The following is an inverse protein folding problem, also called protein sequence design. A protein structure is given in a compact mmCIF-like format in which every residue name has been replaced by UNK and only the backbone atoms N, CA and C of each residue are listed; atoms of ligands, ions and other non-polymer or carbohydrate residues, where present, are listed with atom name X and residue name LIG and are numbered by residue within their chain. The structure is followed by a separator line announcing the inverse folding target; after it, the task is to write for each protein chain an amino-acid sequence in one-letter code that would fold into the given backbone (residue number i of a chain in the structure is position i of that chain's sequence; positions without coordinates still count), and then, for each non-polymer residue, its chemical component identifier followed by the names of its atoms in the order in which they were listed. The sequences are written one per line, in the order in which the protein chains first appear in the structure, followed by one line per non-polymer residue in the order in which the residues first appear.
data_IF_602567955864
#
_entry.id   IF_602567955864
#
_cell.length_a   1.000
_cell.length_b   1.000
_cell.length_c   1.000
_cell.angle_alpha   90.00
_cell.angle_beta   90.00
_cell.angle_gamma   90.00
#
_symmetry.space_group_name_H-M   'P 1'
#
loop_
_entity.id
_entity.type
_entity.pdbx_description
1 polymer ?
#
# COMPACT_ATOMS: atom_id res chain seq x y z
N UNK A 1 -2.12 21.66 -5.87
CA UNK A 1 -0.77 20.54 -5.82
C UNK A 1 -1.11 19.83 -5.01
N UNK A 2 -2.52 19.92 -4.07
CA UNK A 2 -2.80 18.46 -3.39
C UNK A 2 -3.79 17.78 -4.07
N UNK A 3 -4.50 18.48 -4.64
CA UNK A 3 -5.31 17.16 -5.93
C UNK A 3 -4.06 16.03 -6.40
N UNK A 4 -3.03 16.41 -6.78
CA UNK A 4 -2.11 15.27 -7.57
C UNK A 4 -1.47 14.53 -6.79
N UNK A 5 -1.69 14.91 -5.73
CA UNK A 5 -0.45 13.78 -4.61
C UNK A 5 -1.05 13.69 -3.69
N UNK A 6 -1.81 12.54 -3.29
CA UNK A 6 -2.37 11.99 -2.42
C UNK A 6 -1.42 10.33 -1.44
N UNK A 7 -2.25 10.78 -0.38
CA UNK A 7 -1.65 9.49 0.54
C UNK A 7 -2.36 8.90 1.07
N UNK A 8 -2.15 7.15 1.38
CA UNK A 8 -2.51 6.22 2.01
C UNK A 8 -1.71 6.22 3.17
N UNK A 9 -2.28 6.27 4.32
CA UNK A 9 -2.18 5.86 5.50
C UNK A 9 -1.36 4.25 6.29
N UNK A 10 -0.75 4.16 6.82
CA UNK A 10 -0.41 2.93 7.80
C UNK A 10 -1.76 2.37 8.50
N UNK A 11 -1.82 3.13 9.11
CA UNK A 11 -3.70 2.57 9.60
C UNK A 11 -4.51 3.22 9.64
N UNK A 12 -5.71 2.08 8.63
CA UNK A 12 -7.09 2.84 8.12
C UNK A 12 -7.85 3.01 8.86
N UNK A 13 -7.81 2.39 10.56
CA UNK A 13 -7.92 2.84 11.35
C UNK A 13 -8.36 4.15 12.13
N UNK A 14 -7.10 4.97 12.10
CA UNK A 14 -7.64 6.40 12.43
C UNK A 14 -7.10 7.34 11.01
N UNK A 15 -7.20 6.67 9.72
CA UNK A 15 -7.10 7.21 9.04
C UNK A 15 -8.50 8.22 8.33
N UNK A 16 -9.48 7.09 8.73
CA UNK A 16 -11.08 7.05 8.16
C UNK A 16 -11.50 7.98 9.45
N UNK A 17 -12.49 8.46 8.96
CA UNK A 17 -13.21 9.44 9.87
C UNK A 17 -14.56 8.65 10.58
N UNK A 18 -14.55 7.90 11.52
CA UNK A 18 -15.17 6.78 12.42
C UNK A 18 -16.71 7.36 12.22
N UNK A 19 -17.37 8.59 12.12
CA UNK A 19 -18.63 8.94 12.06
C UNK A 19 -18.87 9.22 10.78
N UNK A 20 -18.63 8.77 9.39
CA UNK A 20 -18.60 9.39 8.29
C UNK A 20 -19.04 7.80 7.33
N UNK A 21 -20.17 8.10 6.60
CA UNK A 21 -20.23 6.56 6.37
C UNK A 21 -19.02 6.66 5.16
N UNK A 22 -18.77 5.09 4.28
CA UNK A 22 -17.96 4.53 3.00
C UNK A 22 -18.44 5.67 1.95
N UNK A 23 -19.58 5.71 1.55
CA UNK A 23 -19.75 6.74 0.37
C UNK A 23 -19.17 7.76 0.79
N UNK A 24 -19.79 8.81 2.27
CA UNK A 24 -18.90 10.17 2.01
C UNK A 24 -17.30 10.12 2.16
N UNK A 25 -16.95 9.37 2.74
CA UNK A 25 -15.32 9.23 2.80
C UNK A 25 -14.70 9.04 1.58
N UNK A 26 -15.50 8.03 0.65
CA UNK A 26 -15.16 8.51 -0.99
C UNK A 26 -15.06 9.70 -1.77
N UNK A 27 -16.60 9.92 -1.26
CA UNK A 27 -16.94 11.16 -1.97
C UNK A 27 -16.97 13.03 -2.07
N UNK A 28 -16.08 12.71 -0.43
CA UNK A 28 -15.31 14.08 -0.44
C UNK A 28 -14.92 14.24 -1.10
N UNK A 29 -13.60 13.82 -1.73
CA UNK A 29 -12.54 14.03 -2.71
C UNK A 29 -12.83 14.61 -4.09
N UNK A 30 -14.37 13.44 -4.41
CA UNK A 30 -14.80 14.27 -5.64
C UNK A 30 -15.35 15.01 -5.70
N UNK A 31 -16.49 15.54 -4.49
CA UNK A 31 -17.01 16.82 -4.34
C UNK A 31 -16.01 17.68 -4.65
N UNK A 32 -14.89 17.61 -3.73
CA UNK A 32 -13.56 18.70 -3.38
C UNK A 32 -12.78 19.01 -4.99
N UNK A 33 -12.20 18.00 -5.37
CA UNK A 33 -11.60 17.95 -6.41
C UNK A 33 -12.01 18.04 -8.10
N UNK A 34 -12.92 17.38 -7.90
CA UNK A 34 -13.82 17.14 -9.01
C UNK A 34 -14.59 17.76 -9.78
N UNK A 35 -15.76 18.92 -8.32
CA UNK A 35 -17.00 19.55 -8.69
C UNK A 35 -17.97 18.57 -8.19
N UNK A 36 -18.08 17.34 -8.52
CA UNK A 36 -19.07 16.28 -9.07
C UNK A 36 -20.00 16.41 -7.43
N UNK A 37 -21.59 16.36 -7.68
CA UNK A 37 -22.48 16.48 -6.97
C UNK A 37 -23.35 15.70 -7.04
N UNK A 38 -24.24 15.14 -5.76
CA UNK A 38 -25.80 14.45 -6.31
C UNK A 38 -24.97 12.78 -7.14
N UNK A 39 -26.43 12.93 -7.84
CA UNK A 39 -26.05 11.37 -8.83
C UNK A 39 -24.87 10.93 -9.54
N UNK A 40 -24.00 11.93 -10.02
CA UNK A 40 -22.63 12.32 -10.77
C UNK A 40 -21.52 11.83 -9.94
N UNK A 41 -21.47 12.37 -8.52
CA UNK A 41 -20.76 11.61 -7.32
C UNK A 41 -20.98 10.37 -7.33
N UNK A 42 -22.02 10.03 -6.92
CA UNK A 42 -22.67 8.37 -6.16
C UNK A 42 -22.71 7.50 -6.98
N UNK A 43 -22.58 7.71 -8.66
CA UNK A 43 -21.89 6.65 -9.69
C UNK A 43 -20.28 6.53 -9.67
N UNK A 44 -19.36 8.09 -9.22
CA UNK A 44 -18.24 7.66 -9.53
C UNK A 44 -17.54 7.09 -8.04
N UNK A 45 -18.36 7.55 -7.11
CA UNK A 45 -18.03 6.32 -5.32
C UNK A 45 -18.44 5.14 -5.98
N UNK A 46 -19.48 4.86 -6.67
CA UNK A 46 -20.02 2.86 -6.86
C UNK A 46 -19.04 2.44 -8.00
N UNK A 47 -18.51 3.08 -8.92
CA UNK A 47 -17.47 3.01 -9.90
C UNK A 47 -15.79 2.80 -8.96
N UNK A 48 -15.53 3.44 -8.00
CA UNK A 48 -14.46 3.56 -7.11
C UNK A 48 -14.38 2.20 -5.95
N UNK A 49 -15.91 1.99 -5.70
CA UNK A 49 -16.19 0.50 -4.68
C UNK A 49 -16.08 -0.37 -5.39
N UNK A 50 -16.51 -0.51 -6.70
CA UNK A 50 -16.59 -1.78 -7.92
C UNK A 50 -15.05 -2.38 -7.85
N UNK A 51 -14.37 -1.26 -8.19
CA UNK A 51 -12.86 -1.72 -8.29
C UNK A 51 -12.10 -1.83 -7.60
N UNK A 52 -12.43 -1.43 -6.01
CA UNK A 52 -11.99 -1.84 -4.68
C UNK A 52 -12.58 -3.33 -4.32
N UNK A 53 -13.34 -3.84 -5.09
CA UNK A 53 -13.73 -5.29 -4.90
C UNK A 53 -14.95 -5.56 -3.86
N UNK A 54 -15.38 -4.08 -3.67
CA UNK A 54 -16.37 -3.72 -2.88
C UNK A 54 -17.97 -3.43 -3.19
N UNK A 55 -18.78 -4.35 -2.85
CA UNK A 55 -20.21 -4.32 -3.31
C UNK A 55 -20.74 -3.01 -2.42
N UNK A 56 -21.09 -1.85 -3.98
CA UNK A 56 -21.39 -0.68 -2.75
C UNK A 56 -22.80 -0.61 -1.86
N UNK A 57 -23.98 -1.77 -2.75
CA UNK A 57 -25.28 -1.97 -1.78
C UNK A 57 -25.30 -2.40 -0.79
N UNK A 58 -23.86 -3.14 -0.15
CA UNK A 58 -23.43 -3.99 1.43
C UNK A 58 -22.78 -2.70 1.88
N UNK A 59 -21.93 -2.41 1.44
CA UNK A 59 -20.68 -1.47 1.99
C UNK A 59 -21.19 0.30 2.23
N UNK A 60 -21.52 0.79 0.83
CA UNK A 60 -21.68 2.03 0.91
C UNK A 60 -22.40 2.85 1.95
N UNK A 61 -23.11 2.27 2.87
CA UNK A 61 -24.17 2.80 4.07
C UNK A 61 -23.03 2.37 5.25
N UNK A 62 -22.29 1.92 5.16
CA UNK A 62 -21.74 0.84 6.30
C UNK A 62 -20.32 2.11 7.29
N UNK A 63 -20.72 2.34 8.19
CA UNK A 63 -18.98 2.64 9.62
C UNK A 63 -18.34 2.10 8.96
N UNK A 64 -17.72 3.02 9.00
CA UNK A 64 -15.78 2.24 8.92
C UNK A 64 -15.83 0.99 10.34
N UNK A 65 -16.04 1.14 12.03
CA UNK A 65 -16.34 0.13 12.54
C UNK A 65 -16.97 -0.95 12.53
N UNK A 66 -17.93 -1.24 11.48
CA UNK A 66 -18.58 -2.01 10.74
C UNK A 66 -17.77 -3.12 9.52
N UNK A 67 -16.72 -2.44 9.47
CA UNK A 67 -15.48 -2.87 8.20
C UNK A 67 -14.16 -3.99 8.87
N UNK A 68 -13.96 -5.03 8.44
CA UNK A 68 -12.40 -5.66 8.72
C UNK A 68 -11.28 -4.66 8.40
N UNK A 69 -10.33 -4.86 8.76
CA UNK A 69 -8.68 -4.17 8.60
C UNK A 69 -8.71 -4.13 6.91
N UNK A 70 -8.60 -5.19 5.76
CA UNK A 70 -8.61 -5.14 4.71
C UNK A 70 -9.85 -4.15 3.53
N UNK A 71 -10.89 -4.38 4.40
CA UNK A 71 -11.95 -3.30 3.93
C UNK A 71 -11.90 -2.09 4.16
N UNK A 72 -11.36 -1.63 5.35
CA UNK A 72 -11.12 -0.27 6.02
C UNK A 72 -9.80 0.25 4.85
N UNK A 73 -8.84 -0.50 4.46
CA UNK A 73 -7.51 -0.24 3.64
C UNK A 73 -7.92 0.00 1.88
N UNK A 74 -8.70 -1.10 1.48
CA UNK A 74 -9.59 -0.59 0.37
C UNK A 74 -10.33 0.59 0.27
N UNK A 75 -10.91 0.91 1.25
CA UNK A 75 -11.45 2.47 1.50
C UNK A 75 -10.73 3.50 1.24
N UNK A 76 -9.61 3.17 2.09
CA UNK A 76 -8.59 4.24 2.07
C UNK A 76 -7.76 4.55 0.62
N UNK A 77 -7.52 3.29 -0.02
CA UNK A 77 -7.01 3.56 -1.08
C UNK A 77 -8.03 4.56 -2.34
N UNK A 78 -9.25 3.54 -2.16
CA UNK A 78 -10.45 4.97 -3.41
C UNK A 78 -10.69 5.84 -2.46
N UNK A 79 -10.76 6.35 -1.87
CA UNK A 79 -10.44 8.00 -1.24
C UNK A 79 -9.45 8.61 -1.52
N UNK A 80 -8.24 7.61 -1.65
CA UNK A 80 -7.09 8.39 -2.26
C UNK A 80 -7.23 8.70 -3.97
N UNK A 81 -7.57 7.53 -4.40
CA UNK A 81 -8.21 7.76 -6.03
C UNK A 81 -9.12 8.45 -6.22
N UNK A 82 -9.78 8.80 -5.37
CA UNK A 82 -11.21 9.78 -5.44
C UNK A 82 -10.98 11.15 -6.06
N UNK A 83 -9.47 11.61 -6.08
CA UNK A 83 -9.41 12.81 -6.22
C UNK A 83 -8.36 12.83 -8.03
N UNK A 84 -8.13 11.73 -8.41
CA UNK A 84 -7.63 11.56 -9.90
C UNK A 84 -6.20 11.78 -9.44
N UNK A 85 -5.75 11.37 -8.77
CA UNK A 85 -4.05 12.09 -8.80
C UNK A 85 -3.23 11.44 -9.12
N UNK A 86 -1.74 12.19 -9.27
CA UNK A 86 -0.96 11.24 -10.53
C UNK A 86 0.26 10.75 -9.68
N UNK A 87 0.51 10.78 -8.45
CA UNK A 87 1.30 10.86 -7.68
C UNK A 87 0.53 10.20 -5.82
N UNK A 88 0.91 8.45 -5.74
CA UNK A 88 0.24 8.21 -4.23
C UNK A 88 1.59 7.83 -3.63
N UNK A 89 1.68 8.40 -2.60
CA UNK A 89 2.31 7.93 -1.02
C UNK A 89 1.67 6.71 -0.21
N UNK A 90 2.21 5.73 -0.25
CA UNK A 90 1.65 4.25 0.18
C UNK A 90 2.66 3.89 1.51
N UNK A 91 2.13 4.59 2.36
CA UNK A 91 2.87 4.51 3.51
C UNK A 91 2.59 3.43 4.82
N UNK A 92 3.51 2.44 4.39
CA UNK A 92 3.16 0.96 4.98
C UNK A 92 1.51 0.23 5.03
N UNK A 93 1.20 0.71 3.77
CA UNK A 93 -0.04 0.19 3.57
C UNK A 93 -0.40 -1.11 3.83
N UNK A 94 0.89 -1.85 3.92
CA UNK A 94 0.19 -3.92 4.06
C UNK A 94 0.72 -4.08 5.47
N UNK A 95 1.43 -3.48 6.73
CA UNK A 95 2.17 -3.84 7.65
C UNK A 95 1.22 -4.04 8.50
N UNK A 96 -0.20 -3.97 8.71
CA UNK A 96 -0.91 -4.07 9.53
C UNK A 96 -2.09 -5.08 9.04
N UNK A 97 -2.02 -6.17 8.24
CA UNK A 97 -2.41 -6.85 7.27
C UNK A 97 -1.93 -8.20 7.57
N UNK A 98 -3.08 -9.11 7.57
CA UNK A 98 -2.73 -10.63 7.28
C UNK A 98 -2.10 -10.58 5.53
N UNK A 99 -0.84 -11.76 5.95
CA UNK A 99 -0.53 -12.10 4.57
C UNK A 99 -1.07 -12.21 2.94
N UNK A 100 -2.25 -13.06 3.21
CA UNK A 100 -3.49 -12.97 2.10
C UNK A 100 -4.08 -11.63 1.63
N UNK A 101 -4.38 -11.26 2.65
CA UNK A 101 -4.78 -9.43 2.32
C UNK A 101 -3.58 -8.76 2.11
N UNK A 102 -2.88 -8.80 2.48
CA UNK A 102 -1.54 -7.70 1.78
C UNK A 102 -1.51 -8.00 0.85
N UNK A 103 -1.27 -9.18 -0.04
CA UNK A 103 -1.25 -9.77 -1.19
C UNK A 103 -2.34 -9.36 -2.45
N UNK A 104 -3.81 -9.82 -1.73
CA UNK A 104 -4.80 -9.10 -1.97
C UNK A 104 -4.53 -7.59 -2.76
N UNK A 105 -4.19 -6.89 -1.56
CA UNK A 105 -3.97 -5.07 -1.74
C UNK A 105 -3.03 -5.10 -2.70
N UNK A 106 -1.62 -5.53 -2.47
CA UNK A 106 -0.40 -5.15 -3.55
C UNK A 106 -0.93 -5.46 -5.03
N UNK A 107 -1.81 -6.51 -5.49
CA UNK A 107 -2.03 -6.69 -6.98
C UNK A 107 -3.06 -5.99 -7.00
N UNK A 108 -4.28 -5.37 -6.51
CA UNK A 108 -5.29 -4.04 -6.69
C UNK A 108 -4.18 -2.92 -7.04
N UNK A 109 -3.12 -2.50 -6.16
CA UNK A 109 -2.39 -1.54 -6.19
C UNK A 109 -1.88 -1.45 -7.95
N UNK A 110 -1.49 -2.88 -8.33
CA UNK A 110 -0.25 -3.17 -9.84
C UNK A 110 -1.53 -2.61 -11.06
N UNK A 111 -2.75 -3.68 -10.54
CA UNK A 111 -4.09 -3.39 -11.47
C UNK A 111 -4.46 -1.82 -11.73
N UNK A 112 -4.66 -1.01 -10.67
CA UNK A 112 -5.01 0.00 -10.72
C UNK A 112 -3.77 1.18 -11.16
N UNK A 113 -2.46 1.33 -11.37
CA UNK A 113 -1.33 1.52 -11.73
C UNK A 113 -1.25 1.20 -13.31
N UNK A 114 -1.60 0.46 -13.59
CA UNK A 114 -1.77 -0.45 -15.17
C UNK A 114 -2.92 0.29 -15.93
N UNK A 115 -4.05 0.53 -15.25
CA UNK A 115 -5.11 1.11 -15.45
C UNK A 115 -5.42 2.96 -15.89
N UNK A 116 -4.27 3.04 -14.63
CA UNK A 116 -4.68 4.68 -14.48
C UNK A 116 -3.38 5.56 -14.71
N UNK A 117 -2.12 4.72 -15.29
CA UNK A 117 -1.08 5.11 -14.83
C UNK A 117 -0.63 6.21 -13.89
N UNK A 118 -1.10 5.84 -12.59
CA UNK A 118 -0.67 6.61 -11.14
C UNK A 118 0.83 5.85 -10.97
N UNK A 119 1.59 6.91 -10.45
CA UNK A 119 2.52 6.51 -9.90
C UNK A 119 2.50 6.44 -8.25
N UNK A 120 3.40 5.85 -7.85
CA UNK A 120 3.59 5.05 -6.50
C UNK A 120 4.97 5.36 -5.89
N UNK A 121 4.91 5.95 -4.86
CA UNK A 121 5.56 6.26 -3.18
C UNK A 121 5.36 5.14 -2.54
N UNK A 122 6.39 4.00 -2.37
CA UNK A 122 6.30 2.92 -1.54
C UNK A 122 7.14 2.90 -0.07
N UNK A 123 6.28 3.53 0.74
CA UNK A 123 7.47 2.94 2.06
C UNK A 123 7.16 2.18 2.79
N UNK A 124 7.93 1.19 2.87
CA UNK A 124 7.80 -0.18 3.63
C UNK A 124 9.20 -0.98 4.08
N UNK A 125 9.21 -1.75 4.90
CA UNK A 125 10.27 -2.24 5.63
C UNK A 125 9.92 -3.76 5.33
N UNK A 126 8.82 -4.15 3.91
CA UNK A 126 8.71 -5.64 4.05
C UNK A 126 8.90 -5.64 2.24
N UNK A 127 10.22 -6.47 2.49
CA UNK A 127 11.39 -6.28 1.20
C UNK A 127 10.56 -7.61 0.28
N UNK A 128 9.54 -8.21 0.22
CA UNK A 128 8.03 -9.20 -0.39
C UNK A 128 7.49 -7.75 -1.28
N UNK A 129 6.83 -6.85 -0.50
CA UNK A 129 6.49 -6.13 -0.93
C UNK A 129 7.30 -5.22 -2.03
N UNK A 130 8.44 -4.61 -1.49
CA UNK A 130 9.08 -3.97 -2.43
C UNK A 130 9.23 -5.06 -3.65
N UNK A 131 9.47 -5.99 -3.55
CA UNK A 131 9.59 -6.92 -5.39
C UNK A 131 8.80 -7.25 -5.65
N UNK A 132 7.28 -7.19 -5.03
CA UNK A 132 5.82 -7.41 -5.50
C UNK A 132 5.23 -6.22 -6.37
N UNK A 133 5.80 -4.78 -5.96
CA UNK A 133 5.41 -3.54 -7.04
C UNK A 133 6.02 -2.55 -7.50
N UNK A 134 7.51 -2.86 -6.87
CA UNK A 134 8.47 -1.62 -7.54
C UNK A 134 9.15 -1.94 -8.00
N UNK A 135 9.79 -0.74 -9.43
CA UNK A 135 10.78 -0.42 -10.29
C UNK A 135 11.68 0.04 -10.08
N UNK A 136 12.32 1.18 -8.82
CA UNK A 136 13.10 0.95 -8.58
C UNK A 136 13.08 1.20 -6.82
N UNK A 137 14.25 1.12 -6.30
CA UNK A 137 14.16 1.37 -4.81
C UNK A 137 15.14 2.07 -4.36
N UNK A 138 15.05 2.78 -3.02
CA UNK A 138 15.94 3.54 -2.45
C UNK A 138 16.03 2.89 -0.57
N UNK A 139 17.27 2.17 -0.24
CA UNK A 139 17.71 2.27 0.91
C UNK A 139 17.74 3.35 2.13
N UNK A 140 17.21 3.51 2.93
CA UNK A 140 17.11 4.52 4.07
C UNK A 140 18.07 3.74 5.37
N UNK A 141 18.91 4.69 5.90
CA UNK A 141 19.68 4.55 7.27
C UNK A 141 19.74 6.21 7.69
N UNK A 142 19.36 6.17 9.34
CA UNK A 142 19.52 7.36 9.54
C UNK A 142 19.08 8.39 9.35
N UNK A 143 17.73 8.27 7.83
CA UNK A 143 17.65 9.57 7.31
C UNK A 143 18.43 9.73 6.28
N UNK A 144 19.10 9.00 5.69
CA UNK A 144 19.73 9.12 4.71
C UNK A 144 19.55 8.25 3.42
N UNK A 145 19.64 8.32 2.39
CA UNK A 145 19.45 7.39 1.25
C UNK A 145 20.95 6.82 1.48
N UNK A 146 21.28 5.59 1.87
CA UNK A 146 22.64 4.83 1.39
C UNK A 146 23.27 3.97 -0.12
N UNK A 147 21.78 3.59 -0.39
CA UNK A 147 21.73 2.85 -1.17
C UNK A 147 20.59 2.84 -2.29
N UNK A 148 20.82 2.94 -3.49
CA UNK A 148 19.20 3.16 -5.00
C UNK A 148 19.70 2.72 -6.53
N UNK A 149 18.29 2.28 -6.56
CA UNK A 149 18.75 1.93 -8.11
C UNK A 149 17.51 1.19 -8.34
N UNK A 150 17.30 0.12 -9.71
CA UNK A 150 17.03 -0.62 -9.66
C UNK A 150 16.43 -2.23 -8.79
N UNK A 151 15.29 -2.33 -8.57
CA UNK A 151 15.48 -3.50 -7.10
C UNK A 151 15.69 -4.80 -7.37
N UNK A 152 15.99 -5.00 -8.75
CA UNK A 152 16.89 -6.28 -8.64
C UNK A 152 18.08 -6.13 -8.46
N UNK A 153 19.13 -5.42 -9.30
CA UNK A 153 20.16 -4.53 -8.82
C UNK A 153 20.05 -4.59 -6.86
N UNK A 154 19.73 -3.80 -6.59
CA UNK A 154 20.14 -3.58 -5.02
C UNK A 154 19.93 -4.59 -4.48
N UNK A 155 18.43 -5.67 -4.46
CA UNK A 155 18.35 -6.58 -4.13
C UNK A 155 19.12 -7.79 -4.56
N UNK A 156 19.50 -8.03 -5.26
CA UNK A 156 20.36 -9.44 -5.52
C UNK A 156 21.94 -8.53 -5.63
N UNK A 157 22.20 -7.83 -5.96
CA UNK A 157 23.81 -7.08 -5.78
C UNK A 157 24.08 -6.27 -4.87
N UNK A 158 23.64 -6.08 -3.80
CA UNK A 158 23.95 -4.52 -2.52
C UNK A 158 24.99 -4.42 -2.70
N UNK A 159 25.29 -3.23 -2.82
CA UNK A 159 26.90 -2.57 -2.81
C UNK A 159 27.37 -2.32 -1.43
N UNK A 160 26.14 -1.74 -0.55
CA UNK A 160 26.41 -1.11 0.42
C UNK A 160 26.13 -2.28 1.68
N UNK A 161 26.73 -2.44 2.61
CA UNK A 161 26.68 -3.36 3.92
C UNK A 161 25.80 -3.04 4.77
N UNK A 162 25.12 -2.32 5.02
CA UNK A 162 23.60 -1.92 5.60
C UNK A 162 22.54 -2.79 4.85
N UNK A 163 22.62 -2.64 3.55
CA UNK A 163 21.88 -3.06 2.45
C UNK A 163 22.17 -4.70 2.74
N UNK A 164 23.19 -5.24 2.74
CA UNK A 164 23.35 -6.55 3.08
C UNK A 164 23.07 -7.09 4.00
N UNK A 165 23.34 -6.62 4.93
CA UNK A 165 22.39 -6.68 7.05
C UNK A 165 21.30 -6.96 6.79
N UNK A 166 20.62 -5.89 5.95
CA UNK A 166 19.03 -5.76 5.76
C UNK A 166 18.37 -6.86 5.46
N UNK A 167 18.94 -7.41 3.90
CA UNK A 167 18.62 -8.40 3.02
C UNK A 167 18.73 -10.29 4.01
N UNK A 168 19.89 -9.77 4.69
CA UNK A 168 20.28 -11.41 5.35
C UNK A 168 19.22 -11.44 6.82
N UNK A 169 18.70 -9.73 7.16
CA UNK A 169 17.83 -10.16 8.19
C UNK A 169 16.04 -10.40 7.95
N UNK A 170 16.00 -11.05 7.32
CA UNK A 170 14.56 -11.31 6.01
C UNK A 170 14.68 -13.01 6.19
N UNK A 171 13.77 -13.88 6.43
CA UNK A 171 13.46 -14.97 6.21
C UNK A 171 13.46 -15.33 5.20
N UNK A 172 13.98 -15.98 4.35
CA UNK A 172 13.95 -16.56 3.17
C UNK A 172 12.35 -17.89 2.95
N UNK A 173 11.38 -16.85 2.26
CA UNK A 173 9.92 -18.03 2.30
C UNK A 173 10.61 -19.60 2.58
N UNK A 174 11.75 -20.00 2.36
CA UNK A 174 12.55 -21.54 2.06
C UNK A 174 12.10 -22.15 3.59
N UNK A 175 11.30 -23.17 3.48
CA UNK A 175 11.26 -24.01 4.38
C UNK A 175 12.59 -24.52 6.04
N UNK A 176 13.69 -24.89 5.42
CA UNK A 176 14.91 -24.78 5.54
C UNK A 176 15.26 -23.27 6.05
N UNK A 177 14.60 -22.13 6.13
CA UNK A 177 15.96 -21.45 6.20
C UNK A 177 16.27 -21.04 7.40
N UNK A 178 15.45 -21.61 8.81
CA UNK A 178 15.51 -21.80 9.68
C UNK A 178 16.55 -22.31 10.73
N UNK A 179 16.63 -23.70 10.49
CA UNK A 179 17.30 -24.91 10.26
C UNK A 179 19.10 -23.94 9.45
N UNK A 180 19.19 -23.77 8.36
CA UNK A 180 20.13 -23.24 7.69
C UNK A 180 20.72 -22.24 8.60
N UNK A 181 20.14 -21.84 9.27
CA UNK A 181 20.45 -19.75 9.68
C UNK A 181 20.91 -20.73 11.34
N UNK A 182 20.26 -21.81 12.05
CA UNK A 182 20.60 -22.40 13.30
C UNK A 182 22.00 -22.91 13.06
N UNK A 183 22.03 -23.84 12.06
CA UNK A 183 23.81 -24.24 11.64
C UNK A 183 24.40 -23.65 11.48
N UNK A 184 24.51 -22.71 10.62
CA UNK A 184 25.39 -21.12 10.40
C UNK A 184 25.52 -20.47 11.54
N UNK A 185 24.57 -20.70 12.94
CA UNK A 185 25.22 -19.29 13.79
C UNK A 185 26.00 -20.44 14.75
N UNK A 186 25.96 -21.45 14.69
CA UNK A 186 26.53 -22.98 15.32
C UNK A 186 27.77 -23.12 15.57
N UNK A 187 28.68 -22.43 14.62
CA UNK A 187 29.95 -22.74 14.33
C UNK A 187 30.91 -21.75 15.55
N UNK A 188 31.44 -22.71 15.90
CA UNK A 188 32.40 -22.22 17.55
C UNK A 188 33.23 -21.41 17.50
N UNK A 189 33.18 -19.90 17.61
CA UNK A 189 34.07 -18.82 18.00
C UNK A 189 36.20 -19.52 18.12
#
# INVERSE_FOLDING_TARGET
MLRQIQIIYQNADTALNPRQRVRDIIGRPIEFYLGLTGAARNHKVDELMHRMELDPAKFADRLPSELSGGQKQRIGIARALAAEPKIIICDEVTSALDQLVAEGILRLLREIQEVTGVSYLFITHDLAAVRAISHDCAVMQGGRVVEQGKVRDVLQRPAQTYTKTLLASVPDMDPDWLTRRLEAGASPK
#
